data_IF_712843123750
#
_entry.id   IF_712843123750
#
_cell.length_a   1.000
_cell.length_b   1.000
_cell.length_c   1.000
_cell.angle_alpha   90.00
_cell.angle_beta   90.00
_cell.angle_gamma   90.00
#
_symmetry.space_group_name_H-M   'P 1'
#
loop_
_entity.id
_entity.type
_entity.pdbx_description
1 polymer ?
#
# COMPACT_ATOMS: atom_id res chain seq x y z
N UNK A 1 29.00 0.19 30.17
CA UNK A 1 28.44 1.46 29.11
C UNK A 1 29.00 0.85 27.83
N UNK A 2 30.43 0.12 27.38
CA UNK A 2 30.24 -0.58 26.07
C UNK A 2 29.18 -1.40 25.49
N UNK A 3 28.75 -2.78 25.98
CA UNK A 3 28.11 -3.28 25.94
C UNK A 3 26.44 -2.31 25.28
N UNK A 4 26.02 -1.82 26.72
CA UNK A 4 25.02 -0.62 25.92
C UNK A 4 25.24 -0.33 25.01
N UNK A 5 26.17 0.25 24.37
CA UNK A 5 26.24 1.02 23.08
C UNK A 5 26.24 0.12 21.72
N UNK A 6 26.82 -0.89 21.96
CA UNK A 6 26.84 -2.22 20.81
C UNK A 6 25.65 -2.57 20.77
N UNK A 7 24.46 -2.91 21.69
CA UNK A 7 23.32 -3.13 22.04
C UNK A 7 22.31 -2.22 21.04
N UNK A 8 22.67 -1.01 21.20
CA UNK A 8 21.35 0.21 20.27
C UNK A 8 22.11 -0.13 18.92
N UNK A 9 23.40 0.34 18.64
CA UNK A 9 23.88 0.08 17.34
C UNK A 9 23.42 -1.34 16.71
N UNK A 10 23.44 -2.50 17.19
CA UNK A 10 22.96 -3.81 16.30
C UNK A 10 21.82 -3.51 16.43
N UNK A 11 20.43 -3.03 17.15
CA UNK A 11 19.16 -2.69 17.25
C UNK A 11 18.90 -1.60 16.00
N UNK A 12 19.59 -1.04 16.19
CA UNK A 12 19.83 0.28 15.13
C UNK A 12 19.97 -0.36 13.40
N UNK A 13 20.63 -0.75 13.56
CA UNK A 13 21.59 -1.15 12.19
C UNK A 13 20.49 -2.14 11.82
N UNK A 14 19.57 -3.05 12.64
CA UNK A 14 18.85 -3.87 12.04
C UNK A 14 17.55 -3.06 11.81
N UNK A 15 16.86 -2.65 12.43
CA UNK A 15 15.77 -1.88 12.06
C UNK A 15 16.18 -0.79 10.21
N UNK A 16 17.60 -0.09 10.70
CA UNK A 16 17.69 0.51 9.46
C UNK A 16 17.61 -0.11 8.47
N UNK A 17 18.58 -1.42 8.37
CA UNK A 17 18.37 -2.54 7.22
C UNK A 17 17.08 -3.19 7.02
N UNK A 18 16.39 -3.46 7.76
CA UNK A 18 14.51 -3.73 7.24
C UNK A 18 14.27 -2.43 6.60
N UNK A 19 14.21 -1.29 7.38
CA UNK A 19 13.71 0.10 6.37
C UNK A 19 14.17 0.12 4.93
N UNK A 20 15.42 -0.13 4.64
CA UNK A 20 16.29 0.03 3.56
C UNK A 20 15.23 -0.76 2.56
N UNK A 21 15.43 -2.03 3.55
CA UNK A 21 15.05 -3.57 2.51
C UNK A 21 13.58 -2.63 1.80
N UNK A 22 12.90 -2.69 2.62
CA UNK A 22 11.80 -2.00 2.31
C UNK A 22 11.45 -1.31 1.18
N UNK A 23 12.49 0.05 1.63
CA UNK A 23 12.36 0.88 0.66
C UNK A 23 12.54 0.17 -0.71
N UNK A 24 13.78 -0.24 -0.82
CA UNK A 24 14.44 -1.28 -1.65
C UNK A 24 13.77 -2.03 -2.68
N UNK A 25 12.95 -3.05 -1.98
CA UNK A 25 11.53 -3.77 -2.46
C UNK A 25 10.72 -2.94 -2.90
N UNK A 26 10.62 -2.19 -2.10
CA UNK A 26 9.17 -0.94 -3.19
C UNK A 26 10.21 -0.41 -4.10
N UNK A 27 11.07 -0.29 -4.07
CA UNK A 27 11.35 0.59 -5.79
C UNK A 27 11.72 -0.58 -6.65
N UNK A 28 12.04 -1.67 -6.26
CA UNK A 28 12.39 -3.09 -7.25
C UNK A 28 11.00 -2.72 -7.48
N UNK A 29 9.77 -3.22 -7.02
CA UNK A 29 8.94 -3.53 -7.55
C UNK A 29 8.35 -2.10 -8.69
N UNK A 30 8.34 -1.52 -8.70
CA UNK A 30 8.14 -0.55 -9.51
C UNK A 30 9.16 -0.09 -10.57
N UNK A 31 10.11 -0.86 -10.34
CA UNK A 31 11.08 -0.83 -12.06
C UNK A 31 11.76 -2.05 -12.65
N UNK A 32 10.63 -3.13 -12.17
CA UNK A 32 11.09 -4.41 -12.95
C UNK A 32 9.98 -4.41 -13.49
N UNK A 33 10.37 -4.81 -14.77
CA UNK A 33 8.92 -5.20 -15.88
C UNK A 33 8.74 -6.55 -15.88
N UNK A 34 8.03 -6.99 -14.43
CA UNK A 34 7.55 -8.12 -14.39
C UNK A 34 5.70 -8.55 -15.27
N UNK A 35 6.09 -9.35 -15.98
CA UNK A 35 4.87 -9.82 -16.33
C UNK A 35 3.95 -10.52 -15.60
N UNK A 36 3.56 -10.23 -14.86
CA UNK A 36 2.58 -10.91 -13.27
C UNK A 36 1.13 -9.65 -13.05
N UNK A 37 0.15 -10.02 -13.71
CA UNK A 37 -0.73 -8.84 -13.21
C UNK A 37 -1.08 -9.33 -11.76
N UNK A 38 -0.25 -10.32 -10.82
CA UNK A 38 -0.64 -10.21 -9.54
C UNK A 38 0.47 -9.25 -8.47
N UNK A 39 1.44 -9.48 -9.32
CA UNK A 39 2.51 -8.70 -8.73
C UNK A 39 1.86 -7.05 -8.70
N UNK A 40 1.51 -6.44 -10.10
CA UNK A 40 0.78 -5.17 -10.61
C UNK A 40 -0.21 -5.08 -9.50
N UNK A 41 -1.00 -5.40 -9.10
CA UNK A 41 -2.00 -5.49 -7.98
C UNK A 41 -1.51 -4.83 -6.40
N UNK A 42 -0.87 -6.11 -6.14
CA UNK A 42 -0.03 -6.21 -4.62
C UNK A 42 0.83 -4.52 -4.83
N UNK A 43 1.35 -3.97 -6.01
CA UNK A 43 2.36 -2.77 -5.50
C UNK A 43 1.40 -1.68 -5.82
N UNK A 44 -0.35 -1.53 -6.41
CA UNK A 44 -0.92 -0.67 -6.40
C UNK A 44 -1.44 -0.42 -5.51
N UNK A 45 -2.06 -1.74 -4.72
CA UNK A 45 -2.48 -1.31 -3.38
C UNK A 45 -1.85 -0.53 -2.50
N UNK A 46 -0.25 -1.33 -2.02
CA UNK A 46 0.46 -0.23 -1.56
C UNK A 46 0.43 0.90 -1.70
N UNK A 47 0.91 1.34 -3.29
CA UNK A 47 1.24 2.47 -3.03
C UNK A 47 -0.19 3.80 -2.86
N UNK A 48 -1.64 3.00 -2.90
CA UNK A 48 -2.57 3.57 -2.52
C UNK A 48 -2.69 3.81 -0.51
N UNK A 49 -2.46 2.57 -0.09
CA UNK A 49 -1.89 2.50 1.39
C UNK A 49 -0.90 4.02 1.30
N UNK A 50 -0.09 3.57 1.00
CA UNK A 50 1.32 5.25 1.17
C UNK A 50 0.55 6.62 0.64
N UNK A 51 -0.37 6.54 0.07
CA UNK A 51 -0.82 8.13 -0.10
C UNK A 51 -1.92 8.01 0.91
N UNK A 52 -2.85 7.53 1.39
CA UNK A 52 -3.55 7.53 2.49
C UNK A 52 -3.13 7.32 4.04
N UNK A 53 -1.83 7.58 3.93
CA UNK A 53 -0.78 7.48 5.33
C UNK A 53 -0.28 9.02 5.14
N UNK A 54 -0.41 9.84 3.56
CA UNK A 54 0.04 11.22 3.37
C UNK A 54 -1.32 11.99 3.64
N UNK A 55 -2.24 11.32 3.32
CA UNK A 55 -3.39 12.37 4.12
C UNK A 55 -4.08 11.47 5.65
N UNK A 56 -2.96 11.12 6.20
CA UNK A 56 -3.62 11.06 7.61
C UNK A 56 -4.54 9.73 8.02
N UNK A 57 -4.98 8.65 6.76
CA UNK A 57 -5.16 7.64 7.07
C UNK A 57 -4.72 6.46 7.12
N UNK A 58 -4.25 5.93 8.18
CA UNK A 58 -2.87 4.89 8.07
C UNK A 58 -3.98 3.60 8.57
N UNK A 59 -3.50 2.53 7.87
CA UNK A 59 -3.83 1.20 7.69
C UNK A 59 -3.15 0.55 9.04
N UNK A 60 -3.74 0.54 9.97
CA UNK A 60 -3.27 -0.86 11.42
C UNK A 60 -2.74 -1.94 11.06
N UNK A 61 -1.42 -2.46 11.31
CA UNK A 61 -1.08 -3.37 10.94
C UNK A 61 -1.53 -4.88 10.80
N UNK A 62 -2.40 -5.29 12.26
CA UNK A 62 -3.51 -5.65 12.69
C UNK A 62 -4.71 -5.79 11.09
N UNK A 63 -5.09 -4.76 11.00
CA UNK A 63 -6.07 -4.67 10.26
C UNK A 63 -5.66 -4.98 9.13
N UNK A 64 -7.00 -6.02 8.34
CA UNK A 64 -7.20 -6.18 7.24
C UNK A 64 -7.91 -5.15 6.30
N UNK A 65 -7.62 -5.77 4.67
CA UNK A 65 -7.64 -5.09 3.52
C UNK A 65 -9.20 -4.56 3.31
N UNK A 66 -9.60 -5.09 3.74
CA UNK A 66 -11.94 -4.84 3.95
C UNK A 66 -11.72 -3.85 5.38
N UNK A 67 -11.25 -4.29 6.42
CA UNK A 67 -11.47 -3.40 7.54
C UNK A 67 -10.66 -2.02 7.18
N UNK A 68 -9.57 -1.71 6.29
CA UNK A 68 -9.52 -0.59 5.64
C UNK A 68 -10.26 0.08 5.13
N UNK A 69 -10.63 -0.79 4.30
CA UNK A 69 -11.69 0.34 3.21
C UNK A 69 -12.66 0.73 4.19
N UNK A 70 -13.06 -0.06 5.16
CA UNK A 70 -14.71 0.00 5.90
C UNK A 70 -14.48 1.40 6.52
N UNK A 71 -13.15 1.49 7.35
CA UNK A 71 -12.50 2.76 7.81
C UNK A 71 -12.26 3.77 6.58
N UNK A 72 -11.67 3.57 5.72
CA UNK A 72 -12.05 5.08 5.06
C UNK A 72 -13.64 5.45 4.54
N UNK A 73 -13.99 4.94 4.65
CA UNK A 73 -15.35 4.70 4.11
C UNK A 73 -16.08 5.79 5.23
N UNK A 74 -16.16 5.64 6.73
CA UNK A 74 -16.38 6.35 7.70
C UNK A 74 -15.74 7.75 8.18
N UNK A 75 -14.19 7.66 7.01
CA UNK A 75 -13.11 8.89 7.58
C UNK A 75 -13.46 9.55 6.21
N UNK A 76 -13.17 9.37 5.00
CA UNK A 76 -12.62 9.94 4.04
C UNK A 76 -14.39 9.48 2.91
N UNK A 77 -15.15 9.74 2.90
CA UNK A 77 -16.16 9.16 1.94
C UNK A 77 -15.49 9.36 0.06
N UNK A 78 -15.45 10.51 -0.15
CA UNK A 78 -15.05 10.99 -1.31
C UNK A 78 -13.77 10.01 -1.85
N UNK A 79 -12.78 9.70 -0.78
CA UNK A 79 -12.01 8.31 -1.20
C UNK A 79 -12.32 6.75 -1.58
N UNK A 80 -13.54 6.33 -0.79
CA UNK A 80 -14.19 4.92 -0.10
C UNK A 80 -14.05 4.10 -1.60
N UNK A 81 -15.15 5.02 -2.68
CA UNK A 81 -15.25 4.27 -3.94
C UNK A 81 -14.07 3.80 -4.76
N UNK A 82 -12.84 4.42 -4.34
CA UNK A 82 -11.29 4.30 -5.10
C UNK A 82 -10.98 2.89 -4.02
N UNK A 83 -11.09 3.41 -2.85
CA UNK A 83 -10.15 2.25 -1.88
C UNK A 83 -10.99 1.17 -1.70
N UNK A 84 -12.45 1.03 -2.52
CA UNK A 84 -13.14 -0.11 -1.99
C UNK A 84 -12.77 -0.97 -3.29
N UNK A 85 -12.82 -0.78 -4.56
CA UNK A 85 -12.64 -0.94 -6.46
C UNK A 85 -11.00 -1.76 -5.96
N UNK A 86 -9.64 -0.79 -5.71
CA UNK A 86 -9.19 -1.53 -5.49
C UNK A 86 -8.70 -2.39 -4.67
N UNK A 87 -8.74 -2.31 -3.21
CA UNK A 87 -9.01 -3.64 -2.34
C UNK A 87 -9.97 -4.81 -3.10
N UNK A 88 -11.03 -4.64 -3.88
CA UNK A 88 -11.42 -5.75 -4.29
C UNK A 88 -10.06 -6.26 -5.67
N UNK A 89 -10.02 -5.83 -6.38
CA UNK A 89 -8.89 -6.05 -7.27
C UNK A 89 -7.88 -6.95 -6.65
N UNK A 90 -7.32 -6.03 -5.47
CA UNK A 90 -6.48 -6.95 -4.40
C UNK A 90 -6.61 -8.04 -4.33
N UNK A 91 -7.79 -8.28 -3.59
CA UNK A 91 -8.47 -9.37 -3.37
C UNK A 91 -8.28 -10.74 -4.41
N UNK A 92 -9.12 -10.09 -5.32
CA UNK A 92 -9.25 -10.97 -6.84
C UNK A 92 -7.60 -11.68 -6.73
N UNK A 93 -6.62 -10.68 -7.48
CA UNK A 93 -5.50 -11.09 -7.99
C UNK A 93 -4.95 -11.67 -7.18
N UNK A 94 -4.54 -11.56 -5.56
CA UNK A 94 -3.61 -12.36 -4.39
C UNK A 94 -4.90 -13.53 -4.12
N UNK A 95 -5.90 -13.85 -3.64
CA UNK A 95 -6.54 -14.65 -3.27
C UNK A 95 -7.74 -15.53 -4.62
N UNK A 96 -7.68 -15.08 -5.56
CA UNK A 96 -8.43 -15.71 -6.38
C UNK A 96 -7.55 -16.29 -7.56
N UNK A 97 -8.84 -17.42 -8.10
CA UNK A 97 -7.54 -17.55 -9.46
C UNK A 97 -8.28 -17.39 -11.18
N UNK A 98 -9.00 -16.12 -10.66
CA UNK A 98 -8.89 -15.20 -11.47
C UNK A 98 -7.97 -13.93 -12.23
N UNK A 99 -7.75 -14.39 -13.31
CA UNK A 99 -6.36 -13.28 -13.40
C UNK A 99 -6.45 -11.94 -13.87
N UNK A 100 -6.07 -10.95 -13.41
CA UNK A 100 -6.53 -9.60 -13.67
C UNK A 100 -6.22 -9.07 -15.12
N UNK A 101 -6.68 -8.46 -15.47
CA UNK A 101 -6.88 -7.80 -17.37
C UNK A 101 -6.20 -6.65 -16.95
N UNK A 102 -4.74 -6.24 -18.08
CA UNK A 102 -4.06 -5.33 -18.14
C UNK A 102 -5.12 -3.88 -18.07
N UNK A 103 -6.26 -3.98 -18.85
CA UNK A 103 -7.34 -3.11 -18.87
C UNK A 103 -7.82 -2.77 -17.23
N UNK A 104 -8.17 -3.70 -16.42
CA UNK A 104 -8.60 -3.66 -15.33
C UNK A 104 -7.34 -2.77 -14.22
N UNK A 105 -6.04 -3.10 -14.50
CA UNK A 105 -4.97 -2.91 -13.80
C UNK A 105 -4.58 -1.33 -14.08
N UNK A 106 -4.78 -1.16 -15.44
CA UNK A 106 -4.62 0.32 -16.20
C UNK A 106 -5.55 1.57 -15.30
N UNK A 107 -7.16 0.79 -14.89
CA UNK A 107 -8.04 1.51 -14.78
C UNK A 107 -7.98 2.13 -13.14
N UNK A 108 -7.30 1.23 -12.59
CA UNK A 108 -7.21 1.26 -11.22
C UNK A 108 -5.77 2.00 -10.51
N UNK A 109 -4.71 1.82 -11.58
CA UNK A 109 -3.94 3.22 -11.17
C UNK A 109 -4.38 4.70 -11.93
N UNK A 110 -5.32 4.14 -12.98
CA UNK A 110 -5.63 5.89 -12.63
C UNK A 110 -6.50 6.28 -11.45
N UNK A 111 -7.74 5.76 -11.37
CA UNK A 111 -8.28 5.81 -9.73
C UNK A 111 -7.17 6.18 -8.85
N UNK A 112 -6.30 5.62 -8.60
CA UNK A 112 -5.21 5.77 -7.41
C UNK A 112 -4.46 6.99 -8.22
N UNK A 113 -4.18 7.16 -8.83
CA UNK A 113 -3.79 8.53 -9.56
C UNK A 113 -4.67 9.49 -8.73
N UNK A 114 -6.01 9.84 -9.21
CA UNK A 114 -6.83 10.85 -9.01
C UNK A 114 -7.26 10.67 -7.47
N UNK A 115 -6.96 9.90 -6.76
CA UNK A 115 -6.70 9.65 -4.90
C UNK A 115 -5.71 10.84 -4.42
N UNK A 116 -5.02 11.17 -5.55
CA UNK A 116 -4.14 12.49 -4.99
C UNK A 116 -4.44 13.73 -5.40
N UNK A 117 -5.35 14.02 -6.34
CA UNK A 117 -6.27 15.29 -6.09
C UNK A 117 -7.62 15.85 -5.49
N UNK A 118 -7.75 14.16 -4.32
CA UNK A 118 -8.75 14.60 -3.72
C UNK A 118 -8.28 15.08 -2.17
N UNK A 119 -8.44 16.08 -1.54
CA UNK A 119 -8.59 16.63 -0.54
C UNK A 119 -9.47 15.88 0.70
N UNK A 120 -8.11 15.68 1.61
CA UNK A 120 -8.85 15.29 2.71
C UNK A 120 -8.07 16.01 3.38
N UNK A 121 -9.65 16.53 3.77
CA UNK A 121 -10.31 17.52 4.94
C UNK A 121 -10.25 17.23 6.43
N UNK A 122 -8.72 17.04 7.01
CA UNK A 122 -8.46 16.28 8.36
C UNK A 122 -9.41 17.36 9.43
N UNK A 123 -10.43 16.60 10.13
CA UNK A 123 -11.07 17.76 10.94
C UNK A 123 -10.80 17.52 12.44
#
# INVERSE_FOLDING_TARGET
MLELITGVIVVGSALFLLMLRDRIALWATTHLPTSHPELAIVQLYARMLRMMERHGVRKSPAATASEFARLVELEWKAAAPIVANVTALYHQGRFSRIPLTPVELSRAAEQVGQLQSLTHVVR
#
